data_IF_260218883013
#
_entry.id   IF_260218883013
#
_cell.length_a   1.000
_cell.length_b   1.000
_cell.length_c   1.000
_cell.angle_alpha   90.00
_cell.angle_beta   90.00
_cell.angle_gamma   90.00
#
_symmetry.space_group_name_H-M   'P 1'
#
loop_
_entity.id
_entity.type
_entity.pdbx_description
1 polymer ?
#
# COMPACT_ATOMS: atom_id res chain seq x y z
N UNK A 1 9.01 -83.27 -11.36
CA UNK A 1 9.90 -82.90 -12.13
C UNK A 1 9.43 -83.33 -13.73
N UNK A 2 9.82 -81.63 -14.23
CA UNK A 2 9.52 -81.83 -16.01
C UNK A 2 8.36 -81.36 -15.83
N UNK A 3 8.17 -80.69 -16.96
CA UNK A 3 8.62 -79.80 -17.84
C UNK A 3 8.05 -78.48 -18.72
N UNK A 4 9.29 -77.11 -18.58
CA UNK A 4 8.78 -75.75 -19.12
C UNK A 4 8.41 -75.81 -20.01
N UNK A 5 7.66 -74.62 -20.23
CA UNK A 5 7.42 -73.61 -21.58
C UNK A 5 6.22 -72.84 -21.65
N UNK A 6 6.65 -71.75 -21.63
CA UNK A 6 6.89 -70.37 -22.28
C UNK A 6 6.37 -70.64 -23.88
N UNK A 7 5.97 -69.94 -24.03
CA UNK A 7 5.32 -69.02 -25.94
C UNK A 7 4.43 -68.29 -25.64
N UNK A 8 4.67 -67.28 -26.85
CA UNK A 8 3.62 -66.18 -26.80
C UNK A 8 2.79 -66.55 -28.12
N UNK A 9 1.91 -65.50 -28.04
CA UNK A 9 0.56 -65.56 -29.14
C UNK A 9 -0.29 -64.45 -28.53
N UNK A 10 -0.40 -63.19 -30.09
CA UNK A 10 -1.04 -62.16 -30.03
C UNK A 10 -2.57 -62.73 -29.98
N UNK A 11 -3.27 -61.97 -29.28
CA UNK A 11 -4.34 -60.85 -29.64
C UNK A 11 -5.39 -61.11 -31.05
N UNK A 12 -6.82 -61.51 -30.30
CA UNK A 12 -8.17 -61.07 -31.25
C UNK A 12 -9.18 -60.31 -30.39
N UNK A 13 -8.99 -58.87 -31.48
CA UNK A 13 -10.08 -57.93 -31.30
C UNK A 13 -11.44 -58.38 -31.60
N UNK A 14 -12.31 -58.46 -30.53
CA UNK A 14 -13.76 -58.17 -31.11
C UNK A 14 -14.65 -57.76 -29.91
N UNK A 15 -14.92 -56.36 -29.43
CA UNK A 15 -15.56 -55.59 -29.98
C UNK A 15 -17.22 -55.85 -29.07
N UNK A 16 -17.00 -54.95 -28.02
CA UNK A 16 -17.91 -54.11 -27.34
C UNK A 16 -19.64 -54.38 -26.95
N UNK A 17 -19.96 -54.36 -26.23
CA UNK A 17 -21.00 -53.88 -25.28
C UNK A 17 -20.90 -53.21 -24.30
N UNK A 18 -21.51 -52.11 -23.91
CA UNK A 18 -21.60 -51.30 -22.77
C UNK A 18 -22.15 -51.82 -21.70
N UNK A 19 -22.19 -51.58 -20.45
CA UNK A 19 -23.01 -51.46 -19.41
C UNK A 19 -22.33 -49.99 -18.70
N UNK A 20 -23.75 -49.41 -18.17
CA UNK A 20 -23.69 -48.28 -17.66
C UNK A 20 -24.17 -47.95 -16.24
N UNK A 21 -23.04 -47.41 -15.54
CA UNK A 21 -23.25 -46.56 -14.09
C UNK A 21 -23.55 -47.57 -12.76
N UNK A 22 -22.93 -47.47 -11.57
CA UNK A 22 -23.34 -45.87 -11.08
C UNK A 22 -22.06 -46.06 -10.05
N UNK A 23 -21.46 -44.77 -10.17
CA UNK A 23 -20.32 -43.68 -9.36
C UNK A 23 -21.29 -43.12 -8.58
N UNK A 24 -21.00 -42.92 -7.22
CA UNK A 24 -22.06 -42.57 -6.31
C UNK A 24 -20.52 -41.56 -5.84
N UNK A 25 -20.74 -39.92 -6.40
CA UNK A 25 -19.48 -39.07 -5.80
C UNK A 25 -20.32 -38.34 -4.97
N UNK A 26 -19.82 -38.50 -3.84
CA UNK A 26 -20.18 -37.88 -2.85
C UNK A 26 -19.43 -35.88 -2.88
N UNK A 27 -20.53 -35.01 -3.60
CA UNK A 27 -20.42 -33.99 -3.41
C UNK A 27 -20.49 -33.40 -1.72
N UNK A 28 -19.36 -32.98 -1.11
CA UNK A 28 -19.11 -32.12 0.01
C UNK A 28 -19.62 -30.51 -0.43
N UNK A 29 -20.34 -30.29 -0.33
CA UNK A 29 -20.72 -28.23 -0.60
C UNK A 29 -19.86 -27.45 0.46
N UNK A 30 -18.78 -27.32 0.41
CA UNK A 30 -18.05 -26.38 0.66
C UNK A 30 -18.88 -25.21 1.11
N UNK A 31 -19.55 -24.24 2.26
CA UNK A 31 -20.03 -23.10 2.19
C UNK A 31 -18.99 -22.81 2.74
N UNK A 32 -18.34 -21.87 1.99
CA UNK A 32 -17.16 -20.52 2.15
C UNK A 32 -17.96 -19.61 2.41
N UNK A 33 -18.46 -19.24 3.79
CA UNK A 33 -18.57 -17.73 4.40
C UNK A 33 -17.80 -16.66 3.51
N UNK A 34 -17.86 -16.02 2.94
CA UNK A 34 -17.62 -14.74 2.53
C UNK A 34 -17.83 -14.25 3.46
N UNK A 35 -16.70 -14.00 4.55
CA UNK A 35 -16.19 -13.15 5.39
C UNK A 35 -15.58 -12.23 4.72
N UNK A 36 -15.71 -11.16 4.42
CA UNK A 36 -14.97 -9.86 3.68
C UNK A 36 -14.47 -9.86 3.81
N UNK A 37 -12.97 -9.70 3.36
CA UNK A 37 -11.51 -9.52 3.42
C UNK A 37 -11.58 -8.07 4.23
N UNK A 38 -11.38 -8.02 5.70
CA UNK A 38 -11.16 -6.62 5.83
C UNK A 38 -9.91 -5.97 5.24
N UNK A 39 -9.77 -5.53 3.79
CA UNK A 39 -8.73 -4.82 3.31
C UNK A 39 -7.77 -4.85 4.29
N UNK A 40 -6.56 -5.02 4.93
CA UNK A 40 -5.52 -5.02 5.49
C UNK A 40 -4.83 -3.85 5.22
N UNK A 41 -5.36 -2.89 3.64
CA UNK A 41 -4.99 -1.62 3.60
C UNK A 41 -5.49 -0.45 4.03
N UNK A 42 -4.31 0.25 4.81
CA UNK A 42 -4.94 1.38 5.04
C UNK A 42 -5.01 2.71 4.77
N UNK A 43 -5.66 3.34 4.44
CA UNK A 43 -6.10 4.72 3.45
C UNK A 43 -5.02 5.34 3.48
N UNK A 44 -4.77 5.51 4.99
CA UNK A 44 -3.26 5.99 5.31
C UNK A 44 -2.06 5.34 4.51
N UNK A 45 -1.75 4.27 4.02
CA UNK A 45 -0.61 3.81 2.86
C UNK A 45 -0.76 4.27 1.46
N UNK A 46 -1.93 4.94 1.08
CA UNK A 46 -2.18 5.68 -0.27
C UNK A 46 -1.70 7.25 -0.26
N UNK A 47 -2.38 7.82 0.96
CA UNK A 47 -1.56 9.16 1.07
C UNK A 47 -1.05 9.57 1.40
N UNK A 48 -0.03 8.37 2.16
CA UNK A 48 1.66 8.68 2.15
C UNK A 48 2.47 8.57 0.55
N UNK A 49 1.63 7.47 0.03
CA UNK A 49 2.16 7.47 -1.57
C UNK A 49 1.63 8.68 -2.50
N UNK A 50 0.85 8.89 -2.49
CA UNK A 50 0.24 9.97 -3.51
C UNK A 50 1.12 11.23 -2.54
N UNK A 51 1.14 11.47 -0.88
CA UNK A 51 2.33 12.47 -0.66
C UNK A 51 3.70 12.53 -0.76
N UNK A 52 4.45 11.37 -1.17
CA UNK A 52 5.52 10.98 -1.65
C UNK A 52 5.63 10.98 -3.06
N UNK A 53 4.67 11.03 -4.04
CA UNK A 53 5.12 11.68 -5.49
C UNK A 53 4.83 13.05 -5.34
N UNK A 54 3.73 14.02 -4.94
CA UNK A 54 3.84 15.37 -5.00
C UNK A 54 5.32 15.76 -4.11
N UNK A 55 5.86 15.36 -3.17
CA UNK A 55 7.04 15.64 -3.01
C UNK A 55 8.28 15.62 -4.73
N UNK A 56 7.97 14.86 -4.86
CA UNK A 56 8.87 14.08 -6.33
C UNK A 56 8.39 15.47 -6.97
N UNK A 57 7.62 15.68 -7.54
CA UNK A 57 7.22 16.73 -8.21
C UNK A 57 7.80 18.41 -7.79
N UNK A 58 7.66 18.68 -6.78
CA UNK A 58 8.08 19.47 -6.04
C UNK A 58 9.48 20.24 -6.06
N UNK A 59 10.36 18.83 -5.99
CA UNK A 59 11.79 18.37 -6.71
C UNK A 59 11.86 19.07 -7.89
N UNK A 60 11.36 17.93 -8.51
CA UNK A 60 11.69 18.55 -10.29
C UNK A 60 11.09 19.99 -10.45
N UNK A 61 10.10 20.56 -10.05
CA UNK A 61 9.73 21.63 -10.17
C UNK A 61 10.60 22.80 -9.75
N UNK A 62 11.48 22.45 -8.38
CA UNK A 62 12.43 23.21 -8.18
C UNK A 62 13.58 23.27 -8.70
N UNK A 63 14.05 22.45 -9.58
CA UNK A 63 15.38 21.95 -10.51
C UNK A 63 15.14 22.67 -11.68
N UNK A 64 14.25 22.59 -11.88
CA UNK A 64 13.96 23.61 -13.15
C UNK A 64 12.47 25.26 -12.99
N UNK A 65 12.85 25.59 -11.73
CA UNK A 65 12.28 27.01 -11.28
C UNK A 65 10.65 26.95 -11.89
N UNK A 66 10.25 26.00 -12.21
CA UNK A 66 8.59 25.58 -12.24
C UNK A 66 7.82 26.47 -11.19
N UNK A 67 8.02 27.45 -11.35
CA UNK A 67 7.17 27.90 -9.80
C UNK A 67 5.44 27.79 -10.01
N UNK A 68 4.86 27.43 -11.26
CA UNK A 68 3.72 27.49 -11.45
C UNK A 68 2.72 26.05 -11.20
N UNK A 69 3.95 25.04 -11.25
CA UNK A 69 3.84 23.62 -10.99
C UNK A 69 3.89 23.55 -9.01
N UNK A 70 4.97 24.68 -8.74
CA UNK A 70 5.14 24.02 -7.35
C UNK A 70 3.99 24.69 -6.58
N UNK A 71 4.28 26.06 -6.88
CA UNK A 71 2.24 26.70 -6.46
C UNK A 71 1.16 25.94 -6.15
N UNK A 72 0.92 25.25 -7.28
CA UNK A 72 -0.02 24.15 -7.46
C UNK A 72 -0.46 22.58 -6.85
N UNK A 73 0.91 22.29 -6.88
CA UNK A 73 1.44 20.88 -5.98
C UNK A 73 1.46 21.03 -4.32
N UNK A 74 2.32 22.43 -3.83
CA UNK A 74 2.37 22.58 -2.57
C UNK A 74 0.89 22.28 -2.18
N UNK A 75 -0.38 22.63 -2.22
CA UNK A 75 -1.58 22.49 -1.24
C UNK A 75 -1.87 21.10 -1.29
N UNK A 76 -1.41 20.41 -2.24
CA UNK A 76 -1.27 19.17 -2.48
C UNK A 76 -0.95 18.28 -1.24
N UNK A 77 0.18 18.31 -0.49
CA UNK A 77 1.03 18.34 0.08
C UNK A 77 -0.01 18.93 2.11
N UNK A 78 0.19 20.38 1.81
CA UNK A 78 -0.76 21.29 2.69
C UNK A 78 -2.05 20.42 3.08
N UNK A 79 -2.69 20.27 1.92
CA UNK A 79 -3.81 20.23 2.87
C UNK A 79 -4.60 18.06 2.48
N UNK A 80 -3.82 17.35 2.27
CA UNK A 80 -4.34 15.99 1.84
C UNK A 80 -4.98 15.13 2.65
N UNK A 81 -5.44 14.63 1.75
CA UNK A 81 -6.71 13.92 2.46
C UNK A 81 -6.45 12.80 3.32
N UNK A 82 -7.64 12.82 4.74
CA UNK A 82 -6.98 12.41 5.90
C UNK A 82 -7.92 10.81 6.03
N UNK A 83 -6.98 10.17 6.63
CA UNK A 83 -8.08 8.75 6.72
C UNK A 83 -9.66 8.82 7.13
N UNK A 84 -10.29 7.82 7.22
CA UNK A 84 -11.72 7.65 7.90
C UNK A 84 -11.16 7.76 9.35
N UNK A 85 -11.94 7.67 10.07
CA UNK A 85 -12.34 8.52 11.44
C UNK A 85 -12.04 6.83 12.22
N UNK A 86 -12.89 5.68 11.88
CA UNK A 86 -12.43 4.40 12.07
C UNK A 86 -10.79 3.91 11.96
N UNK A 87 -9.92 4.31 11.18
CA UNK A 87 -8.81 4.15 10.98
C UNK A 87 -8.15 5.04 11.74
N UNK A 88 -8.38 6.48 11.79
CA UNK A 88 -7.59 7.55 12.97
C UNK A 88 -7.54 6.85 13.89
N UNK A 89 -9.01 6.65 14.67
CA UNK A 89 -9.13 5.86 15.91
C UNK A 89 -8.45 4.90 16.27
N UNK A 90 -7.89 3.66 15.03
CA UNK A 90 -7.17 2.60 15.57
C UNK A 90 -5.37 3.15 15.73
N UNK A 91 -5.36 4.07 14.76
CA UNK A 91 -3.80 4.84 14.75
C UNK A 91 -3.66 5.65 16.29
N UNK A 92 -4.59 6.01 16.37
CA UNK A 92 -4.42 7.03 18.10
C UNK A 92 -4.68 6.12 18.89
N UNK A 93 -4.99 4.95 18.69
CA UNK A 93 -4.87 3.70 19.83
C UNK A 93 -3.04 3.15 19.83
N UNK A 94 -3.01 2.69 18.69
CA UNK A 94 -1.55 2.31 18.62
C UNK A 94 -0.34 3.60 19.20
N UNK A 95 -0.54 4.62 18.25
CA UNK A 95 0.65 5.64 18.72
C UNK A 95 0.59 5.65 20.35
N UNK A 96 -0.71 6.06 21.12
CA UNK A 96 -0.62 5.85 22.63
C UNK A 96 0.06 7.39 22.57
N UNK A 97 0.78 7.59 23.92
CA UNK A 97 1.18 8.76 24.23
C UNK A 97 2.16 9.93 23.55
N UNK A 98 2.42 9.04 22.29
CA UNK A 98 3.42 10.10 21.19
C UNK A 98 2.26 10.90 20.17
N UNK A 99 0.93 10.80 20.44
CA UNK A 99 -0.03 10.96 19.64
C UNK A 99 -0.02 12.94 19.58
N UNK A 100 1.05 13.74 20.40
CA UNK A 100 1.18 14.84 20.35
C UNK A 100 2.18 15.13 19.35
N UNK A 101 3.44 14.38 18.85
CA UNK A 101 4.49 14.33 18.56
C UNK A 101 4.19 14.07 16.99
N UNK A 102 3.16 12.85 16.60
CA UNK A 102 3.21 12.54 15.22
C UNK A 102 1.98 13.61 14.75
N UNK A 103 0.88 14.26 15.21
CA UNK A 103 0.60 15.31 14.77
C UNK A 103 1.25 16.70 14.70
N UNK A 104 2.45 16.69 15.43
CA UNK A 104 3.45 17.66 15.39
C UNK A 104 3.58 18.28 14.05
N UNK A 105 4.22 16.74 13.78
CA UNK A 105 5.06 16.55 12.01
C UNK A 105 4.12 16.86 11.35
N UNK A 106 3.21 16.19 11.28
CA UNK A 106 2.03 16.56 10.56
C UNK A 106 1.69 18.00 9.93
N UNK A 107 1.88 18.55 11.26
CA UNK A 107 1.11 20.02 11.02
C UNK A 107 2.36 20.85 10.65
N UNK A 108 3.93 20.43 10.96
CA UNK A 108 4.61 21.12 10.42
C UNK A 108 4.49 20.76 9.02
N UNK A 109 4.58 19.86 8.65
CA UNK A 109 4.46 19.40 6.48
C UNK A 109 3.10 20.09 6.90
N UNK A 110 1.96 20.41 7.37
CA UNK A 110 1.06 21.60 7.15
C UNK A 110 1.54 22.77 6.32
N UNK A 111 1.74 23.44 7.74
CA UNK A 111 2.38 25.07 7.45
C UNK A 111 3.53 25.09 6.35
N UNK A 112 4.71 24.03 6.59
CA UNK A 112 5.71 24.44 5.21
C UNK A 112 5.21 24.18 4.42
N UNK A 113 4.39 23.52 4.01
CA UNK A 113 3.84 23.31 2.22
C UNK A 113 2.95 24.14 2.05
N UNK A 114 2.33 25.27 3.39
CA UNK A 114 1.50 26.29 2.95
C UNK A 114 2.61 27.53 2.11
N UNK A 115 3.69 27.28 3.41
CA UNK A 115 4.71 28.21 2.84
C UNK A 115 5.52 28.28 1.97
N UNK A 116 5.23 26.84 1.00
CA UNK A 116 5.80 26.69 -0.21
C UNK A 116 5.32 26.98 -1.38
N UNK A 117 3.84 26.78 -1.07
CA UNK A 117 3.16 27.40 -2.15
C UNK A 117 3.44 29.13 -1.97
N UNK A 118 3.15 29.69 -1.09
CA UNK A 118 3.55 31.16 -1.34
C UNK A 118 4.59 31.44 -1.91
N UNK A 119 5.90 31.01 -1.03
CA UNK A 119 7.02 31.48 -1.50
C UNK A 119 7.38 31.19 -3.35
N UNK A 120 6.60 30.00 -3.75
CA UNK A 120 7.07 29.49 -4.77
C UNK A 120 5.77 30.83 -5.92
N UNK A 121 4.48 31.56 -5.33
CA UNK A 121 3.85 32.07 -5.86
C UNK A 121 4.86 33.69 -6.15
N UNK A 122 5.45 34.03 -5.23
CA UNK A 122 6.40 34.88 -4.96
C UNK A 122 7.65 34.96 -6.10
N UNK A 123 7.48 33.89 -6.82
CA UNK A 123 8.98 33.23 -7.68
C UNK A 123 10.25 33.21 -6.81
N UNK A 124 10.18 33.36 -5.37
CA UNK A 124 11.60 33.50 -4.31
C UNK A 124 12.34 31.91 -4.26
N UNK A 125 13.10 31.56 -5.40
CA UNK A 125 13.67 30.43 -5.08
C UNK A 125 14.46 30.14 -3.43
N UNK A 126 14.80 30.81 -2.85
CA UNK A 126 15.63 30.99 -1.69
C UNK A 126 14.30 30.04 -0.45
N UNK A 127 13.33 31.32 -0.36
CA UNK A 127 12.30 30.74 0.72
C UNK A 127 11.66 29.28 0.17
N UNK A 128 11.13 29.00 -1.17
CA UNK A 128 10.86 27.78 -1.46
C UNK A 128 11.88 26.55 -1.40
N UNK A 129 13.06 26.64 -1.47
CA UNK A 129 14.34 25.74 -0.94
C UNK A 129 14.39 25.64 0.63
N UNK A 130 14.13 26.93 1.62
CA UNK A 130 14.31 26.85 2.59
C UNK A 130 12.97 26.10 3.15
N UNK A 131 11.37 26.67 2.23
CA UNK A 131 10.20 25.65 2.86
C UNK A 131 10.38 24.24 2.64
N UNK A 132 10.88 23.79 1.50
CA UNK A 132 11.06 22.49 1.25
C UNK A 132 11.32 21.57 1.92
N UNK A 133 12.84 22.33 2.80
CA UNK A 133 13.47 21.72 3.29
C UNK A 133 12.89 21.44 4.63
N UNK A 134 12.09 22.09 5.19
CA UNK A 134 11.56 21.92 6.39
C UNK A 134 10.49 21.05 5.89
N UNK A 135 9.98 20.83 4.84
CA UNK A 135 8.84 20.13 4.72
C UNK A 135 9.54 18.48 4.85
N UNK A 136 11.14 18.34 4.25
CA UNK A 136 11.56 17.14 4.40
C UNK A 136 12.25 16.62 5.32
N UNK A 137 12.67 17.44 6.53
CA UNK A 137 12.85 17.32 7.67
C UNK A 137 11.57 16.56 8.61
N UNK A 138 10.18 17.58 8.64
CA UNK A 138 9.19 16.70 9.02
C UNK A 138 8.85 15.33 8.77
N UNK A 139 8.88 15.26 7.51
CA UNK A 139 8.57 13.79 6.96
C UNK A 139 9.82 12.94 7.28
N UNK A 140 11.11 13.28 7.43
CA UNK A 140 11.70 12.33 8.13
C UNK A 140 11.84 11.95 9.62
N UNK A 141 11.58 13.06 10.32
CA UNK A 141 11.52 13.39 11.70
C UNK A 141 9.89 12.08 12.14
N UNK A 142 8.90 12.09 11.60
CA UNK A 142 7.77 11.31 11.65
C UNK A 142 8.08 9.70 11.31
N UNK A 143 8.61 9.53 10.14
CA UNK A 143 9.13 8.84 9.05
C UNK A 143 10.13 7.27 9.79
N UNK A 144 11.31 8.65 10.95
CA UNK A 144 12.69 7.83 11.87
C UNK A 144 11.88 7.34 12.97
N UNK A 145 10.68 8.00 13.55
CA UNK A 145 9.84 7.71 14.93
C UNK A 145 9.06 6.67 14.97
N UNK A 146 8.12 6.90 13.55
CA UNK A 146 6.96 5.98 13.93
C UNK A 146 7.00 4.57 12.66
N UNK A 147 7.37 5.18 11.45
CA UNK A 147 7.27 4.37 10.29
C UNK A 147 7.48 2.94 10.28
N UNK A 148 8.09 2.45 10.94
CA UNK A 148 8.87 1.20 11.28
C UNK A 148 8.11 0.24 12.06
N UNK A 149 7.55 1.13 13.56
CA UNK A 149 6.77 -0.02 14.33
C UNK A 149 5.58 0.33 13.85
N UNK A 150 4.98 1.34 12.70
CA UNK A 150 3.92 1.40 12.24
C UNK A 150 3.48 0.04 11.11
N UNK A 151 4.52 -0.12 10.86
CA UNK A 151 4.89 -1.03 9.25
C UNK A 151 4.32 -2.60 10.02
N UNK A 152 4.71 -2.75 11.32
CA UNK A 152 5.05 -3.88 11.59
C UNK A 152 4.24 -4.08 12.22
N UNK A 153 3.02 -3.44 13.40
CA UNK A 153 1.71 -3.10 13.97
C UNK A 153 0.60 -3.60 12.75
N UNK A 154 0.58 -2.64 11.44
CA UNK A 154 -0.36 -2.76 10.60
C UNK A 154 -0.42 -3.39 9.30
N UNK A 155 0.60 -3.96 9.00
CA UNK A 155 1.31 -4.71 8.00
C UNK A 155 2.47 -6.02 8.39
N UNK A 156 2.52 -6.42 9.69
CA UNK A 156 3.44 -7.82 9.89
C UNK A 156 4.58 -7.39 9.55
N UNK A 157 5.65 -8.34 9.66
CA UNK A 157 6.87 -8.32 9.38
C UNK A 157 6.75 -8.46 7.53
N UNK A 158 7.19 -7.90 7.09
CA UNK A 158 8.03 -8.11 5.27
C UNK A 158 9.27 -9.03 5.48
#
# INVERSE_FOLDING_TARGET
MKKITSGGGKMKTKQVLKSILVGGMLFVAAADAAAGEVSNDLALRKIMKDLGSNMQTVTGGISMEDWPLIEKTAPLIADHPQPPISEKLRIMAFIGTDMGKFKGYDGEVHKAAQTLGEAAKAKDGTAVIAAFQTVQTACHNCHKEFRQQFLQHFYGTR
#
